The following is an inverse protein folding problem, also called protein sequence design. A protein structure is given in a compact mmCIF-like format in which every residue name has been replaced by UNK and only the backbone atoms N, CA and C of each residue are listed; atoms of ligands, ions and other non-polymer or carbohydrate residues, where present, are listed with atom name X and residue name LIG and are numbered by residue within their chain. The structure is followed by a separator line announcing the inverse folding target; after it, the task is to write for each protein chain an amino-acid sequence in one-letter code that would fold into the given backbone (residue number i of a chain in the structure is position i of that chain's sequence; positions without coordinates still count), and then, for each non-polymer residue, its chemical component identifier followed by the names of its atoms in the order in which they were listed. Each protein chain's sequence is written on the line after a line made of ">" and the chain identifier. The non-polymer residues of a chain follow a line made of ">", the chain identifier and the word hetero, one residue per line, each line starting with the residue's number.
data_IF_697677544517
#
_entry.id   IF_697677544517
#
_cell.length_a   1.000
_cell.length_b   1.000
_cell.length_c   1.000
_cell.angle_alpha   90.00
_cell.angle_beta   90.00
_cell.angle_gamma   90.00
#
_symmetry.space_group_name_H-M   'P 1'
#
loop_
_entity.id
_entity.type
_entity.pdbx_description
1 polymer ?
#
# COMPACT_ATOMS: atom_id res chain seq x y z
N UNK A 1 -18.95 2.65 24.93
CA UNK A 1 -19.56 3.78 26.26
C UNK A 1 -20.52 4.54 25.58
N UNK A 2 -21.78 5.07 26.21
CA UNK A 2 -22.26 6.43 25.70
C UNK A 2 -20.81 7.98 25.60
N UNK A 3 -21.77 8.62 24.60
CA UNK A 3 -20.59 9.94 24.60
C UNK A 3 -20.69 10.96 25.85
N UNK A 4 -21.42 10.46 26.94
CA UNK A 4 -21.45 11.20 28.47
C UNK A 4 -20.75 10.28 29.42
N UNK A 5 -20.46 9.09 29.20
CA UNK A 5 -19.95 8.00 30.37
C UNK A 5 -18.16 8.60 31.18
N UNK A 6 -17.67 9.90 30.60
CA UNK A 6 -16.55 10.39 31.10
C UNK A 6 -16.74 11.41 32.03
N UNK A 7 -14.72 11.68 32.89
CA UNK A 7 -14.71 12.12 33.56
C UNK A 7 -14.69 11.50 34.80
N UNK A 8 -14.48 12.23 36.18
CA UNK A 8 -14.62 11.71 37.51
C UNK A 8 -15.65 11.08 37.88
N UNK A 9 -16.00 10.18 38.58
CA UNK A 9 -16.99 9.37 38.98
C UNK A 9 -16.88 9.12 40.40
N UNK A 10 -17.05 9.43 41.44
CA UNK A 10 -17.41 9.33 43.12
C UNK A 10 -18.33 8.22 42.99
N UNK A 11 -17.90 7.40 42.93
CA UNK A 11 -18.46 6.00 43.45
C UNK A 11 -18.27 5.85 45.41
N UNK A 12 -19.36 5.76 45.96
CA UNK A 12 -20.04 5.82 46.77
C UNK A 12 -20.17 4.49 47.14
N UNK A 13 -19.48 3.70 47.96
CA UNK A 13 -19.31 2.61 48.59
C UNK A 13 -20.45 2.48 49.95
N UNK A 14 -21.34 1.96 50.36
CA UNK A 14 -22.16 2.15 51.26
C UNK A 14 -22.35 0.19 51.89
N UNK A 15 -21.56 -0.26 53.20
CA UNK A 15 -21.93 -1.31 54.06
C UNK A 15 -23.18 -1.06 54.83
N UNK A 16 -23.52 -1.89 54.94
CA UNK A 16 -24.26 -2.55 55.84
C UNK A 16 -24.62 -3.88 57.09
N UNK A 17 -24.33 -3.19 58.04
CA UNK A 17 -24.23 -4.67 59.04
C UNK A 17 -25.37 -5.41 58.98
N UNK A 18 -25.44 -6.55 58.81
CA UNK A 18 -26.43 -7.62 58.77
C UNK A 18 -27.22 -7.93 59.89
N UNK A 19 -25.52 -8.22 60.75
CA UNK A 19 -25.95 -8.90 62.45
C UNK A 19 -26.58 -7.31 62.86
N UNK A 20 -26.84 -6.50 62.66
CA UNK A 20 -28.08 -5.37 63.36
C UNK A 20 -29.00 -5.34 62.56
N UNK A 21 -28.83 -6.16 61.33
CA UNK A 21 -30.45 -5.60 60.63
C UNK A 21 -31.52 -6.78 61.05
N UNK A 22 -30.98 -7.79 61.70
CA UNK A 22 -31.58 -9.11 62.49
C UNK A 22 -32.18 -8.81 63.67
N UNK A 23 -31.51 -7.33 64.65
CA UNK A 23 -32.16 -7.14 65.45
C UNK A 23 -32.78 -5.98 65.51
N UNK A 24 -33.28 -5.55 64.21
CA UNK A 24 -33.93 -4.36 63.82
C UNK A 24 -33.64 -3.14 63.67
N UNK A 25 -32.67 -3.20 63.59
CA UNK A 25 -31.60 -1.74 63.44
C UNK A 25 -30.95 -1.68 62.05
N UNK A 26 -30.76 -0.28 61.85
CA UNK A 26 -30.05 -0.03 60.90
C UNK A 26 -28.69 0.92 61.09
N UNK A 27 -27.47 0.07 61.07
CA UNK A 27 -26.40 0.20 60.82
C UNK A 27 -25.05 0.12 59.94
N UNK A 28 -24.94 1.26 58.79
CA UNK A 28 -24.43 1.56 57.93
C UNK A 28 -23.35 2.85 57.75
N UNK A 29 -22.33 1.93 56.95
CA UNK A 29 -21.18 3.09 57.16
C UNK A 29 -21.18 3.36 54.96
N UNK A 30 -20.03 4.39 55.22
CA UNK A 30 -20.13 4.72 53.82
C UNK A 30 -18.11 5.57 53.54
N UNK A 31 -17.99 5.13 52.17
CA UNK A 31 -16.54 5.75 51.76
C UNK A 31 -17.04 5.90 50.14
N UNK A 32 -16.02 7.08 49.83
CA UNK A 32 -16.17 7.42 48.81
C UNK A 32 -14.97 7.84 47.85
N UNK A 33 -15.10 6.79 47.14
CA UNK A 33 -13.77 7.26 46.20
C UNK A 33 -13.91 7.42 44.42
N UNK A 34 -13.11 8.14 44.42
CA UNK A 34 -13.00 9.04 42.52
C UNK A 34 -12.50 7.72 42.20
N UNK A 35 -13.10 7.88 40.90
CA UNK A 35 -12.43 7.30 39.51
C UNK A 35 -12.66 7.83 38.99
N UNK A 36 -12.07 7.86 37.90
CA UNK A 36 -11.53 8.99 36.30
C UNK A 36 -11.67 7.49 35.69
N UNK A 37 -12.82 7.69 34.92
CA UNK A 37 -13.22 6.60 34.17
C UNK A 37 -13.38 7.53 32.78
N UNK A 38 -12.84 7.21 31.68
CA UNK A 38 -12.36 7.62 30.40
C UNK A 38 -12.31 6.63 28.86
N UNK A 39 -13.12 6.68 27.69
CA UNK A 39 -12.66 6.40 26.68
C UNK A 39 -10.81 6.79 25.99
N UNK A 40 -10.58 5.16 25.57
CA UNK A 40 -9.77 5.47 24.83
C UNK A 40 -9.53 6.46 23.49
N UNK A 41 -7.75 7.01 23.35
CA UNK A 41 -8.86 7.49 22.30
C UNK A 41 -8.06 9.21 22.52
N UNK A 42 -7.65 9.88 23.90
CA UNK A 42 -7.86 11.22 24.25
C UNK A 42 -6.69 12.10 23.28
N UNK A 43 -5.28 11.38 22.92
CA UNK A 43 -4.26 11.50 21.97
C UNK A 43 -5.00 11.19 20.38
N UNK A 44 -5.02 12.30 19.73
CA UNK A 44 -4.90 11.94 18.31
C UNK A 44 -3.99 11.95 17.36
N UNK A 45 -3.03 11.50 17.19
CA UNK A 45 -2.38 11.33 16.14
C UNK A 45 -2.03 11.16 14.86
N UNK A 46 -1.66 11.92 13.82
CA UNK A 46 -1.97 12.07 12.34
C UNK A 46 -0.90 12.51 11.73
N UNK A 47 -0.48 11.66 10.91
CA UNK A 47 1.12 12.12 10.11
C UNK A 47 0.44 13.09 8.85
N UNK A 48 1.08 14.32 8.88
CA UNK A 48 0.47 15.41 8.14
C UNK A 48 1.46 15.31 6.07
N UNK A 49 2.39 14.63 6.46
CA UNK A 49 3.45 14.58 5.16
C UNK A 49 3.57 12.61 4.71
N UNK A 50 2.17 12.14 4.80
CA UNK A 50 2.86 10.72 4.34
C UNK A 50 1.69 9.58 3.35
N UNK A 51 2.21 9.16 2.54
CA UNK A 51 3.15 9.00 2.16
C UNK A 51 4.30 10.64 1.62
N UNK A 52 6.01 10.20 2.57
CA UNK A 52 6.87 11.42 2.21
C UNK A 52 7.89 9.96 1.13
N UNK A 53 8.34 10.63 -0.27
CA UNK A 53 9.45 10.32 -1.26
C UNK A 53 10.76 10.94 -0.69
N UNK A 54 11.61 9.73 -0.82
CA UNK A 54 13.24 10.13 -0.92
C UNK A 54 13.86 9.29 -1.95
N UNK A 55 14.04 10.80 -2.44
CA UNK A 55 14.87 10.29 -3.85
C UNK A 55 16.33 10.16 -3.82
N UNK A 56 16.78 11.25 -3.15
CA UNK A 56 17.94 11.49 -2.99
C UNK A 56 18.64 11.56 -1.28
N UNK A 57 20.05 11.77 -0.78
CA UNK A 57 20.57 11.48 0.47
C UNK A 57 20.51 12.91 0.92
N UNK A 58 20.26 12.70 2.60
CA UNK A 58 19.97 14.08 2.84
C UNK A 58 20.11 13.72 4.27
N UNK A 59 19.77 14.61 5.70
CA UNK A 59 20.69 14.12 7.11
C UNK A 59 18.96 15.17 8.31
N UNK A 60 18.14 15.91 6.76
CA UNK A 60 17.09 16.55 7.53
C UNK A 60 15.85 16.44 6.69
N UNK A 61 15.56 15.49 6.54
CA UNK A 61 14.51 14.75 6.18
C UNK A 61 13.02 15.08 7.25
N UNK A 62 12.09 15.99 7.43
CA UNK A 62 11.19 16.16 8.32
C UNK A 62 10.15 15.46 7.75
N UNK A 63 10.00 14.74 8.76
CA UNK A 63 8.85 13.90 8.71
C UNK A 63 7.24 14.72 10.20
N UNK A 64 6.53 14.82 9.77
CA UNK A 64 5.55 15.77 10.79
C UNK A 64 4.23 14.93 11.15
N UNK A 65 4.05 15.12 12.27
CA UNK A 65 2.88 14.70 12.97
C UNK A 65 2.17 15.74 13.66
N UNK A 66 0.79 15.64 13.24
CA UNK A 66 -0.29 16.23 13.92
C UNK A 66 -0.42 15.63 15.34
N UNK A 67 -0.17 15.90 16.74
CA UNK A 67 -0.92 15.71 17.95
C UNK A 67 -2.20 16.58 18.26
N UNK A 68 -3.30 15.89 18.95
CA UNK A 68 -4.29 16.80 19.00
C UNK A 68 -4.69 15.95 20.89
N UNK A 69 -4.67 16.67 21.49
CA UNK A 69 -5.45 16.53 22.97
C UNK A 69 -6.74 16.69 22.85
N UNK A 70 -7.54 15.79 22.82
CA UNK A 70 -8.40 15.59 22.35
C UNK A 70 -9.90 15.61 24.17
N UNK A 71 -8.91 15.91 25.07
CA UNK A 71 -9.49 15.81 26.55
C UNK A 71 -9.78 16.94 27.06
N UNK A 72 -11.39 17.28 27.07
CA UNK A 72 -12.53 18.49 27.06
C UNK A 72 -11.81 19.63 28.35
N UNK A 73 -11.02 19.22 29.40
CA UNK A 73 -10.83 19.59 30.64
C UNK A 73 -8.73 19.67 30.84
N UNK A 74 -8.07 19.04 30.89
CA UNK A 74 -7.15 18.82 31.28
C UNK A 74 -5.89 18.92 29.98
N UNK A 75 -4.84 19.64 30.38
CA UNK A 75 -3.84 19.40 29.76
C UNK A 75 -2.88 17.88 29.82
N UNK A 76 -1.82 17.39 28.75
CA UNK A 76 -1.65 16.14 29.07
C UNK A 76 0.13 16.40 28.77
N UNK A 77 1.12 16.26 29.89
CA UNK A 77 2.17 16.10 29.74
C UNK A 77 2.05 14.74 29.09
N UNK A 78 2.51 15.41 27.73
CA UNK A 78 3.10 14.23 26.21
C UNK A 78 4.80 13.68 26.43
N UNK A 79 4.84 12.57 25.76
CA UNK A 79 6.14 12.06 25.65
C UNK A 79 6.33 11.54 24.18
N UNK A 80 6.76 12.07 23.15
CA UNK A 80 7.07 11.45 21.75
C UNK A 80 8.28 10.47 21.98
N UNK A 81 8.55 9.29 21.17
CA UNK A 81 9.33 8.58 20.52
C UNK A 81 9.12 8.09 19.57
N UNK A 82 9.68 6.95 18.65
CA UNK A 82 9.93 6.22 17.76
C UNK A 82 10.11 4.53 18.36
N UNK A 83 9.24 4.21 17.78
CA UNK A 83 9.17 2.57 17.72
C UNK A 83 10.58 2.05 16.71
N UNK A 84 11.30 1.88 17.43
CA UNK A 84 12.41 1.42 16.45
C UNK A 84 12.56 -0.44 15.73
N UNK A 85 11.33 -0.68 16.20
CA UNK A 85 11.08 -2.25 15.53
C UNK A 85 11.18 -2.27 14.48
N UNK A 86 10.99 -1.24 13.36
CA UNK A 86 10.47 -1.41 12.07
C UNK A 86 11.74 -1.76 11.08
N UNK A 87 11.10 -2.16 9.69
CA UNK A 87 12.31 -2.82 8.88
C UNK A 87 12.74 -1.29 8.04
N UNK A 88 12.34 -0.21 8.40
CA UNK A 88 13.18 0.94 8.08
C UNK A 88 14.15 1.28 8.56
N UNK A 89 14.70 1.10 9.74
CA UNK A 89 15.72 0.88 10.33
C UNK A 89 17.00 0.01 9.81
N UNK A 90 16.55 -0.51 9.09
CA UNK A 90 17.72 -1.54 8.57
C UNK A 90 18.11 -0.67 6.60
N UNK A 91 17.37 0.21 6.61
CA UNK A 91 17.16 0.68 5.38
C UNK A 91 17.45 2.73 5.21
N UNK A 92 17.21 3.26 6.82
CA UNK A 92 18.19 4.48 7.17
C UNK A 92 19.57 4.61 7.86
N UNK A 93 19.55 5.50 7.94
CA UNK A 93 20.78 5.86 8.85
C UNK A 93 20.30 6.33 10.51
N UNK A 94 19.25 6.69 10.48
CA UNK A 94 19.01 7.42 11.83
C UNK A 94 17.46 7.95 11.85
N UNK A 95 16.52 7.69 12.42
CA UNK A 95 15.35 8.83 12.80
C UNK A 95 15.65 9.15 14.12
N UNK A 96 14.96 10.50 14.40
CA UNK A 96 14.69 11.09 15.87
C UNK A 96 13.93 11.86 15.84
N UNK A 97 12.89 11.99 17.27
CA UNK A 97 12.10 13.41 17.55
C UNK A 97 12.87 14.54 17.71
N UNK A 98 12.13 15.66 17.22
CA UNK A 98 13.30 17.26 17.76
C UNK A 98 13.16 17.16 19.11
N UNK A 99 14.28 17.71 19.11
CA UNK A 99 14.35 17.93 21.19
C UNK A 99 13.35 18.53 21.61
N UNK A 100 12.55 19.89 21.06
CA UNK A 100 11.88 20.42 21.66
C UNK A 100 10.50 19.66 21.45
N UNK A 101 10.17 19.04 20.35
CA UNK A 101 8.80 18.04 20.43
C UNK A 101 8.90 16.14 21.15
N UNK A 102 10.21 16.47 21.96
CA UNK A 102 9.99 14.75 22.74
C UNK A 102 9.26 14.88 24.02
N UNK A 103 9.40 15.72 24.68
CA UNK A 103 8.73 16.07 25.87
C UNK A 103 7.95 17.39 26.53
N UNK A 104 6.70 17.09 26.46
CA UNK A 104 6.11 18.54 25.70
C UNK A 104 4.44 18.48 26.79
N UNK A 105 3.79 19.99 27.00
CA UNK A 105 2.45 19.77 28.08
C UNK A 105 1.67 20.63 26.57
N UNK A 106 0.59 19.51 26.49
CA UNK A 106 -0.38 19.87 25.42
C UNK A 106 -1.80 20.04 25.72
N UNK A 107 -2.14 21.30 26.21
CA UNK A 107 -3.55 22.05 26.40
C UNK A 107 -4.92 21.43 26.39
N UNK A 108 -5.49 21.17 26.80
CA UNK A 108 -6.82 20.69 26.35
C UNK A 108 -7.54 20.97 24.94
N UNK A 109 -7.89 20.37 24.09
CA UNK A 109 -8.57 20.29 23.05
C UNK A 109 -7.32 20.93 21.90
N UNK A 110 -5.96 21.35 22.22
CA UNK A 110 -5.16 21.97 21.46
C UNK A 110 -4.52 20.95 20.66
N UNK A 111 -3.65 21.12 19.54
CA UNK A 111 -3.15 20.64 18.35
C UNK A 111 -1.79 21.36 18.36
N UNK A 112 -0.91 20.25 18.38
CA UNK A 112 0.90 20.64 18.09
C UNK A 112 1.62 19.75 17.10
N UNK A 113 2.31 19.91 16.30
CA UNK A 113 3.07 19.31 15.42
C UNK A 113 4.37 18.90 15.66
N UNK A 114 4.52 17.26 15.74
CA UNK A 114 6.29 17.15 15.89
C UNK A 114 6.67 16.85 15.03
N UNK A 115 7.98 16.75 15.01
CA UNK A 115 8.76 16.63 13.77
C UNK A 115 9.98 15.49 13.89
N UNK A 116 9.80 14.67 12.72
CA UNK A 116 10.63 13.29 13.03
C UNK A 116 11.77 13.76 11.95
N UNK A 117 13.40 13.77 12.22
CA UNK A 117 14.33 14.09 10.94
C UNK A 117 14.47 12.55 10.87
N UNK A 118 14.47 11.78 9.99
CA UNK A 118 15.29 11.07 9.32
C UNK A 118 16.90 11.32 8.50
N UNK A 119 17.81 10.61 8.71
CA UNK A 119 19.05 10.60 7.80
C UNK A 119 19.25 9.67 6.69
N UNK A 120 18.83 9.81 5.96
CA UNK A 120 19.26 8.71 4.25
C UNK A 120 20.59 8.97 3.89
N UNK A 121 21.50 8.11 3.86
CA UNK A 121 22.76 7.87 2.79
C UNK A 121 22.13 7.67 1.76
N UNK A 122 23.15 8.12 0.73
CA UNK A 122 22.99 7.58 -0.43
C UNK A 122 23.30 5.94 -0.87
N UNK A 123 24.33 5.43 0.05
CA UNK A 123 24.19 3.79 0.41
C UNK A 123 23.10 3.09 0.57
N UNK A 124 22.52 3.96 1.64
CA UNK A 124 20.79 3.32 1.71
C UNK A 124 20.12 3.31 0.72
N UNK A 125 19.99 3.99 -0.29
CA UNK A 125 19.36 3.86 -1.40
C UNK A 125 19.74 3.76 -2.24
N UNK A 126 20.91 3.44 -2.62
CA UNK A 126 21.80 2.34 -3.38
C UNK A 126 21.40 0.67 -3.18
N UNK A 127 21.41 0.49 -1.53
CA UNK A 127 21.01 -0.86 -1.36
C UNK A 127 20.16 -1.26 -0.66
N UNK A 128 18.79 -0.43 -2.08
CA UNK A 128 17.30 -0.89 -1.70
C UNK A 128 17.26 -2.19 -2.51
N UNK A 129 16.27 -3.22 -2.55
CA UNK A 129 16.27 -4.62 -2.84
C UNK A 129 15.80 -4.06 -4.28
N UNK A 130 14.53 -3.00 -4.57
CA UNK A 130 13.74 -3.03 -5.87
C UNK A 130 14.35 -1.30 -6.02
N UNK A 131 13.93 -0.70 -7.10
CA UNK A 131 14.20 0.29 -7.67
C UNK A 131 13.48 1.03 -6.74
N UNK A 132 11.87 0.71 -5.98
CA UNK A 132 11.17 1.77 -5.02
C UNK A 132 11.05 1.08 -3.94
N UNK A 133 10.81 1.39 -2.60
CA UNK A 133 10.63 0.60 -1.53
C UNK A 133 9.78 1.58 -0.60
N UNK A 134 8.42 1.23 0.11
CA UNK A 134 7.74 1.86 0.84
C UNK A 134 8.57 0.97 2.24
N UNK A 135 8.53 1.68 3.50
CA UNK A 135 8.61 1.58 4.71
C UNK A 135 7.71 2.65 5.80
N UNK A 136 7.13 1.85 6.72
CA UNK A 136 6.36 2.80 7.85
C UNK A 136 6.96 3.10 8.70
N UNK A 137 7.21 3.74 9.24
CA UNK A 137 7.78 4.53 10.73
C UNK A 137 6.53 4.94 11.98
N UNK A 138 6.95 3.92 12.86
CA UNK A 138 5.96 4.56 14.05
C UNK A 138 6.28 5.21 15.02
N UNK A 139 5.16 6.73 15.66
CA UNK A 139 5.26 7.44 15.95
C UNK A 139 4.68 6.80 17.30
N UNK A 140 5.47 7.15 18.62
CA UNK A 140 4.41 6.74 19.92
C UNK A 140 4.49 7.68 20.20
N UNK A 141 3.28 7.81 21.00
CA UNK A 141 3.54 9.31 22.05
C UNK A 141 2.89 8.89 23.28
N UNK A 142 3.25 9.06 24.81
CA UNK A 142 2.83 8.92 25.82
C UNK A 142 2.40 9.82 27.01
N UNK A 143 0.62 9.62 26.68
CA UNK A 143 0.25 10.75 27.76
C UNK A 143 0.52 10.42 29.08
N UNK A 144 -0.03 11.44 30.21
CA UNK A 144 -0.61 10.74 31.63
C UNK A 144 -1.66 9.92 31.90
N UNK A 145 -2.79 10.60 30.84
CA UNK A 145 -4.16 9.35 30.49
C UNK A 145 -4.60 8.78 29.54
N UNK A 146 -3.68 8.70 28.59
CA UNK A 146 -3.32 8.07 26.98
C UNK A 146 -2.87 7.68 26.50
N UNK A 147 -2.36 6.79 25.87
CA UNK A 147 -1.22 6.50 24.92
C UNK A 147 -1.77 6.09 23.12
N UNK A 148 -1.00 6.43 22.28
CA UNK A 148 -1.00 6.73 21.37
C UNK A 148 0.26 6.20 19.85
N UNK A 149 -0.37 5.49 19.05
CA UNK A 149 0.81 5.45 18.26
C UNK A 149 0.10 5.57 17.01
N UNK A 150 0.92 6.06 15.67
CA UNK A 150 0.60 6.28 14.35
C UNK A 150 1.50 6.22 13.48
N UNK A 151 1.34 5.32 11.93
CA UNK A 151 2.13 5.02 11.20
C UNK A 151 2.30 5.82 10.29
N UNK A 152 3.77 6.23 9.78
CA UNK A 152 3.64 6.95 8.67
C UNK A 152 4.36 6.34 7.18
N UNK A 153 4.22 6.47 6.19
CA UNK A 153 5.03 5.93 5.45
C UNK A 153 5.80 6.64 4.20
N UNK A 154 6.97 5.79 4.40
CA UNK A 154 8.09 6.35 3.20
C UNK A 154 8.55 6.06 2.44
N UNK A 155 8.64 6.31 0.96
CA UNK A 155 9.18 5.67 -0.45
C UNK A 155 10.38 6.41 -0.39
N UNK A 156 10.97 5.38 -0.34
CA UNK A 156 12.62 5.26 -0.68
C UNK A 156 12.44 4.68 -2.74
N UNK A 157 12.99 5.84 -3.18
CA UNK A 157 13.99 5.65 -4.48
C UNK A 157 15.04 5.75 -4.77
N UNK A 158 16.07 4.48 -5.28
CA UNK A 158 17.07 4.58 -5.97
C UNK A 158 17.46 5.58 -7.07
N UNK A 159 18.61 6.44 -6.57
CA UNK A 159 18.92 7.31 -7.55
C UNK A 159 19.39 7.19 -8.80
N UNK A 160 19.90 5.75 -9.01
CA UNK A 160 19.78 5.19 -10.49
C UNK A 160 19.25 4.09 -10.00
N UNK A 161 18.23 3.55 -11.37
CA UNK A 161 17.27 2.34 -11.18
C UNK A 161 18.23 1.59 -12.08
N UNK A 162 17.93 0.39 -11.28
CA UNK A 162 18.04 -1.18 -12.32
C UNK A 162 17.21 -1.54 -13.36
N UNK A 163 17.65 -1.41 -14.34
CA UNK A 163 16.81 -1.56 -15.60
C UNK A 163 16.80 -3.37 -15.83
N UNK A 164 15.43 -3.25 -14.70
CA UNK A 164 15.22 -4.67 -14.99
C UNK A 164 14.64 -4.90 -16.12
N UNK A 165 15.29 -5.58 -17.30
CA UNK A 165 14.92 -5.65 -19.17
C UNK A 165 13.96 -6.32 -18.89
N UNK A 166 13.00 -6.10 -19.93
CA UNK A 166 11.61 -6.90 -20.11
C UNK A 166 11.13 -7.84 -19.13
N UNK A 167 9.90 -7.99 -18.28
CA UNK A 167 9.86 -8.59 -17.75
C UNK A 167 9.56 -10.22 -18.65
N UNK A 168 10.76 -11.34 -18.04
CA UNK A 168 10.48 -12.48 -18.71
C UNK A 168 9.45 -13.61 -18.47
N UNK A 169 8.18 -13.06 -17.87
CA UNK A 169 7.55 -13.64 -17.12
C UNK A 169 6.18 -12.96 -18.10
N UNK A 170 6.31 -11.71 -18.30
CA UNK A 170 4.93 -10.94 -19.42
C UNK A 170 5.71 -11.39 -20.92
N UNK A 171 6.70 -11.46 -21.41
CA UNK A 171 7.21 -12.10 -22.58
C UNK A 171 7.28 -13.12 -22.60
N UNK A 172 7.44 -14.33 -22.13
CA UNK A 172 7.52 -15.62 -22.17
C UNK A 172 5.49 -16.07 -22.35
N UNK A 173 4.58 -15.43 -21.68
CA UNK A 173 3.22 -15.68 -21.64
C UNK A 173 2.69 -14.81 -23.08
N UNK A 174 3.51 -14.06 -23.39
CA UNK A 174 3.23 -13.45 -24.70
C UNK A 174 3.68 -14.19 -25.87
N UNK A 175 4.65 -13.99 -26.09
CA UNK A 175 5.22 -15.33 -26.82
C UNK A 175 4.75 -16.68 -27.35
N UNK A 176 4.78 -17.39 -26.37
CA UNK A 176 3.94 -18.80 -25.88
C UNK A 176 3.05 -18.82 -26.73
N UNK A 177 1.81 -17.78 -26.49
CA UNK A 177 0.72 -17.58 -26.98
C UNK A 177 0.50 -17.10 -28.45
N UNK A 178 1.52 -16.32 -28.68
CA UNK A 178 1.73 -15.93 -30.27
C UNK A 178 1.55 -16.90 -31.00
N UNK A 179 2.44 -17.87 -30.12
CA UNK A 179 3.39 -18.97 -31.16
C UNK A 179 1.64 -19.68 -31.22
N UNK A 180 1.05 -19.90 -30.66
CA UNK A 180 0.11 -20.88 -30.67
C UNK A 180 -0.89 -20.58 -31.36
N UNK A 181 -1.39 -19.32 -31.18
CA UNK A 181 -2.04 -18.66 -32.00
C UNK A 181 -1.74 -18.47 -33.59
N UNK A 182 -0.76 -18.06 -34.06
CA UNK A 182 0.09 -18.53 -35.22
C UNK A 182 -0.17 -20.00 -35.67
N UNK A 183 0.44 -21.20 -34.83
CA UNK A 183 0.02 -22.27 -35.46
C UNK A 183 -2.01 -22.63 -36.01
N UNK A 184 -2.53 -22.41 -34.69
CA UNK A 184 -3.68 -22.13 -34.85
C UNK A 184 -4.28 -21.82 -36.07
N UNK A 185 -4.23 -20.61 -36.40
CA UNK A 185 -4.17 -19.75 -37.99
C UNK A 185 -3.70 -20.09 -39.31
N UNK A 186 -2.51 -20.91 -39.14
CA UNK A 186 -1.83 -21.56 -39.97
C UNK A 186 -2.97 -22.94 -40.39
N UNK A 187 -3.38 -23.89 -39.27
CA UNK A 187 -4.31 -24.84 -39.60
C UNK A 187 -5.31 -24.52 -40.24
N UNK A 188 -6.50 -23.10 -39.75
CA UNK A 188 -7.25 -22.52 -40.40
C UNK A 188 -7.14 -21.95 -41.55
N UNK A 189 -6.31 -21.49 -42.02
CA UNK A 189 -5.52 -21.48 -43.47
C UNK A 189 -5.86 -22.64 -44.39
N UNK A 190 -5.24 -23.61 -43.73
CA UNK A 190 -5.13 -24.75 -44.85
C UNK A 190 -6.48 -25.67 -44.63
N UNK A 191 -7.41 -25.74 -43.82
CA UNK A 191 -8.94 -25.95 -43.46
C UNK A 191 -9.38 -25.35 -44.77
N UNK A 192 -9.11 -23.51 -44.76
CA UNK A 192 -9.87 -23.34 -45.46
C UNK A 192 -9.78 -23.48 -46.82
N UNK A 193 -8.52 -23.26 -47.30
CA UNK A 193 -7.80 -23.97 -48.92
C UNK A 193 -8.43 -25.04 -49.19
N UNK A 194 -8.51 -26.22 -48.32
CA UNK A 194 -8.88 -27.26 -48.99
C UNK A 194 -10.97 -27.47 -48.96
N UNK A 195 -11.14 -26.50 -48.01
CA UNK A 195 -12.44 -26.37 -48.51
C UNK A 195 -12.91 -25.88 -49.44
N UNK A 196 -12.39 -24.54 -49.89
CA UNK A 196 -12.29 -24.33 -51.42
C UNK A 196 -12.37 -24.71 -52.39
N UNK A 197 -10.99 -25.13 -52.24
CA UNK A 197 -10.84 -26.51 -53.43
C UNK A 197 -11.93 -27.23 -53.57
N UNK A 198 -12.37 -27.91 -52.53
CA UNK A 198 -13.27 -29.16 -52.98
C UNK A 198 -15.12 -28.42 -53.07
N UNK A 199 -15.37 -27.20 -52.67
CA UNK A 199 -16.57 -26.74 -52.96
C UNK A 199 -16.08 -25.86 -54.39
N UNK A 200 -14.97 -25.51 -54.73
CA UNK A 200 -14.85 -25.28 -56.26
C UNK A 200 -14.96 -26.22 -57.58
N UNK A 201 -14.71 -27.38 -56.73
CA UNK A 201 -14.93 -29.27 -57.83
C UNK A 201 -16.44 -29.35 -57.47
N UNK A 202 -16.75 -29.39 -56.66
CA UNK A 202 -18.12 -29.33 -56.35
C UNK A 202 -19.24 -28.35 -57.00
N UNK A 203 -18.40 -27.35 -57.39
CA UNK A 203 -19.33 -26.22 -58.29
C UNK A 203 -19.49 -26.26 -59.78
N UNK A 204 -18.22 -27.37 -59.83
CA UNK A 204 -17.87 -27.27 -61.63
C UNK A 204 -18.99 -27.85 -62.33
N UNK A 205 -19.52 -27.40 -63.73
CA UNK A 205 -20.66 -27.52 -64.08
C UNK A 205 -20.36 -29.88 -64.40
N UNK A 206 -21.04 -30.02 -64.27
CA UNK A 206 -21.61 -31.45 -64.46
C UNK A 206 -21.90 -31.63 -65.90
N UNK A 207 -20.55 -32.17 -66.59
CA UNK A 207 -21.23 -32.63 -68.05
C UNK A 207 -21.80 -33.47 -67.77
N UNK A 208 -23.23 -33.21 -67.95
CA UNK A 208 -24.33 -34.21 -68.55
C UNK A 208 -23.47 -34.45 -70.16
N UNK A 209 -23.11 -35.88 -70.28
CA UNK A 209 -23.17 -36.57 -71.08
C UNK A 209 -24.49 -37.34 -71.25
N UNK A 210 -25.54 -36.74 -71.73
CA UNK A 210 -26.70 -37.25 -72.09
C UNK A 210 -26.72 -37.49 -73.52
N UNK A 211 -25.77 -38.78 -74.34
CA UNK A 211 -25.61 -38.80 -75.35
C UNK A 211 -26.71 -40.21 -75.80
N UNK A 212 -27.25 -39.71 -76.09
CA UNK A 212 -28.59 -40.82 -76.59
C UNK A 212 -27.52 -41.94 -77.82
N UNK A 213 -26.68 -42.20 -77.83
CA UNK A 213 -25.62 -42.62 -78.68
C UNK A 213 -25.42 -44.18 -77.98
N UNK A 214 -25.21 -44.23 -77.30
CA UNK A 214 -25.23 -45.57 -75.75
C UNK A 214 -26.60 -46.37 -75.05
N UNK A 215 -27.58 -46.12 -75.96
CA UNK A 215 -28.91 -47.11 -76.27
C UNK A 215 -28.67 -48.27 -76.86
N UNK A 216 -28.25 -48.95 -76.93
CA UNK A 216 -28.00 -50.34 -77.30
C UNK A 216 -29.80 -50.99 -77.75
N UNK A 217 -30.13 -50.82 -78.54
CA UNK A 217 -31.47 -51.48 -78.94
C UNK A 217 -31.05 -52.57 -78.85
N UNK A 218 -31.37 -54.01 -78.08
CA UNK A 218 -30.66 -55.20 -78.36
C UNK A 218 -32.28 -56.02 -78.75
N UNK A 219 -32.85 -55.66 -79.99
CA UNK A 219 -34.56 -56.07 -80.26
C UNK A 219 -33.83 -56.75 -81.41
N UNK A 220 -32.47 -57.47 -82.24
CA UNK A 220 -32.63 -58.16 -83.33
C UNK A 220 -33.85 -59.02 -83.25
N UNK A 221 -34.98 -59.03 -83.86
CA UNK A 221 -35.52 -59.43 -84.67
C UNK A 221 -35.20 -60.65 -85.82
N UNK A 222 -34.17 -61.50 -85.16
CA UNK A 222 -34.21 -62.74 -86.01
C UNK A 222 -33.88 -63.83 -84.48
N UNK A 223 -34.60 -64.44 -84.40
CA UNK A 223 -34.36 -65.73 -83.24
C UNK A 223 -35.27 -66.45 -82.77
N UNK A 224 -36.81 -66.67 -83.61
CA UNK A 224 -37.83 -67.32 -83.36
C UNK A 224 -37.95 -68.24 -84.28
N UNK A 225 -37.45 -69.36 -84.62
CA UNK A 225 -37.98 -70.87 -85.06
C UNK A 225 -37.26 -72.03 -84.20
N UNK A 226 -38.33 -71.94 -82.95
CA UNK A 226 -38.24 -73.57 -82.62
C UNK A 226 -37.66 -73.95 -81.34
N UNK A 227 -37.80 -74.62 -80.40
CA UNK A 227 -39.34 -74.95 -79.82
C UNK A 227 -39.65 -74.52 -78.65
N UNK A 228 -40.67 -74.47 -77.88
CA UNK A 228 -41.49 -74.30 -76.24
C UNK A 228 -40.32 -75.02 -75.62
N UNK A 229 -39.86 -73.81 -74.42
CA UNK A 229 -39.64 -74.15 -73.36
C UNK A 229 -40.03 -72.89 -72.62
N UNK A 230 -41.06 -72.76 -71.65
CA UNK A 230 -41.94 -72.15 -70.47
C UNK A 230 -40.39 -71.99 -69.52
N UNK A 231 -40.22 -70.61 -69.44
CA UNK A 231 -40.18 -70.04 -67.81
C UNK A 231 -40.16 -68.74 -67.53
N UNK A 232 -40.28 -68.26 -66.29
CA UNK A 232 -41.45 -68.74 -65.12
C UNK A 232 -42.19 -67.32 -64.72
N UNK A 233 -42.91 -67.13 -64.20
CA UNK A 233 -44.10 -66.21 -63.65
C UNK A 233 -42.96 -64.91 -62.37
N UNK A 234 -43.16 -64.12 -62.77
CA UNK A 234 -42.26 -62.74 -61.98
C UNK A 234 -42.83 -62.71 -60.97
N UNK A 235 -41.87 -62.98 -59.70
CA UNK A 235 -42.22 -62.80 -58.12
C UNK A 235 -42.79 -61.23 -57.48
N UNK A 236 -43.44 -61.63 -56.85
CA UNK A 236 -44.25 -60.38 -56.45
C UNK A 236 -43.09 -59.51 -55.29
N UNK A 237 -43.10 -58.57 -55.56
CA UNK A 237 -42.37 -57.66 -54.20
C UNK A 237 -43.30 -57.35 -53.18
N UNK A 238 -42.50 -57.29 -51.88
CA UNK A 238 -43.87 -57.37 -50.84
C UNK A 238 -43.35 -55.89 -50.25
N UNK A 239 -45.14 -55.71 -50.32
CA UNK A 239 -45.61 -54.49 -50.18
C UNK A 239 -45.58 -53.62 -48.94
N UNK A 240 -44.83 -54.89 -48.21
CA UNK A 240 -44.67 -54.07 -46.17
C UNK A 240 -43.18 -53.62 -46.01
N UNK A 241 -42.28 -53.03 -46.81
CA UNK A 241 -41.19 -52.18 -46.20
C UNK A 241 -41.64 -50.89 -45.46
N UNK A 242 -41.55 -50.66 -44.21
CA UNK A 242 -41.50 -49.47 -43.57
C UNK A 242 -40.88 -48.63 -43.65
N UNK A 243 -39.30 -49.47 -44.11
CA UNK A 243 -38.07 -48.69 -43.64
C UNK A 243 -37.48 -48.55 -44.80
N UNK A 244 -37.12 -46.88 -45.21
CA UNK A 244 -36.81 -46.70 -46.32
C UNK A 244 -34.88 -47.18 -46.26
N UNK A 245 -34.39 -48.33 -46.58
CA UNK A 245 -32.93 -48.39 -46.49
C UNK A 245 -32.46 -47.38 -47.46
N UNK A 246 -31.95 -46.22 -47.60
CA UNK A 246 -31.17 -45.26 -48.50
C UNK A 246 -29.91 -45.65 -48.03
N UNK A 247 -28.57 -45.85 -48.73
CA UNK A 247 -27.26 -45.75 -48.86
C UNK A 247 -27.12 -44.96 -48.19
N UNK A 248 -27.15 -43.18 -47.87
CA UNK A 248 -26.92 -42.70 -46.76
C UNK A 248 -28.10 -42.67 -45.33
N UNK A 249 -27.14 -43.25 -44.33
CA UNK A 249 -28.13 -43.47 -42.80
C UNK A 249 -29.38 -42.67 -42.56
N UNK A 250 -30.35 -43.17 -41.81
CA UNK A 250 -31.24 -42.69 -41.98
C UNK A 250 -31.69 -41.83 -41.10
N UNK A 251 -32.80 -40.86 -41.22
CA UNK A 251 -32.92 -39.56 -40.84
C UNK A 251 -33.22 -39.59 -39.12
N UNK A 252 -32.92 -40.59 -38.44
CA UNK A 252 -33.17 -40.99 -37.06
C UNK A 252 -32.03 -40.14 -36.17
N UNK A 253 -31.33 -39.51 -36.20
CA UNK A 253 -30.13 -38.86 -35.30
C UNK A 253 -30.51 -37.20 -35.45
N UNK A 254 -31.90 -36.76 -35.94
CA UNK A 254 -31.88 -35.57 -36.26
C UNK A 254 -32.71 -35.13 -35.06
N UNK A 255 -33.72 -36.25 -35.17
CA UNK A 255 -35.33 -35.66 -34.02
C UNK A 255 -34.53 -36.24 -32.75
N UNK A 256 -33.57 -36.66 -32.51
CA UNK A 256 -33.14 -36.86 -31.33
C UNK A 256 -31.94 -36.02 -30.28
N UNK A 257 -31.53 -34.51 -31.01
CA UNK A 257 -30.81 -33.80 -30.26
C UNK A 257 -31.68 -32.86 -29.44
N UNK A 258 -31.71 -33.13 -28.09
CA UNK A 258 -31.64 -31.82 -27.06
C UNK A 258 -31.34 -30.29 -27.58
N UNK A 259 -32.50 -29.13 -27.32
CA UNK A 259 -32.44 -27.79 -27.88
C UNK A 259 -30.97 -27.25 -27.03
N UNK A 260 -30.14 -26.34 -28.21
CA UNK A 260 -28.95 -25.55 -27.09
C UNK A 260 -29.49 -24.58 -26.47
N UNK A 261 -29.21 -23.88 -25.09
CA UNK A 261 -29.58 -22.73 -24.48
C UNK A 261 -28.69 -21.96 -24.68
N UNK A 262 -29.20 -21.01 -24.77
CA UNK A 262 -28.80 -19.71 -25.56
C UNK A 262 -27.85 -19.42 -24.35
N UNK A 263 -26.46 -18.63 -24.72
CA UNK A 263 -25.42 -18.04 -23.67
C UNK A 263 -26.01 -16.94 -22.61
N UNK A 264 -25.10 -16.82 -21.48
CA UNK A 264 -25.73 -16.23 -20.48
C UNK A 264 -25.67 -14.54 -20.75
N UNK A 265 -26.30 -13.42 -20.65
CA UNK A 265 -26.07 -12.19 -20.89
C UNK A 265 -24.47 -11.97 -20.72
N UNK A 266 -23.89 -11.29 -21.42
CA UNK A 266 -22.43 -10.64 -20.81
C UNK A 266 -22.57 -9.64 -19.61
N UNK A 267 -21.67 -9.94 -18.63
CA UNK A 267 -21.71 -8.39 -17.58
C UNK A 267 -21.64 -7.05 -18.13
N UNK A 268 -22.29 -6.18 -17.24
CA UNK A 268 -21.80 -4.94 -17.80
C UNK A 268 -20.57 -4.18 -17.63
N UNK A 269 -20.19 -3.42 -18.69
CA UNK A 269 -19.01 -2.54 -19.06
C UNK A 269 -19.05 -1.60 -17.47
N UNK A 270 -17.55 -1.36 -16.67
CA UNK A 270 -17.74 -0.55 -15.78
C UNK A 270 -17.94 1.05 -16.20
N UNK A 271 -19.15 1.69 -15.10
CA UNK A 271 -18.69 3.13 -15.79
C UNK A 271 -17.61 3.87 -15.25
N UNK A 272 -17.85 5.34 -16.46
CA UNK A 272 -16.27 5.71 -16.65
C UNK A 272 -16.51 6.50 -14.86
N UNK A 273 -15.36 6.62 -14.30
CA UNK A 273 -14.65 7.53 -13.07
C UNK A 273 -15.17 8.91 -13.25
N UNK A 274 -15.41 9.03 -11.90
CA UNK A 274 -15.77 10.97 -11.88
C UNK A 274 -14.35 11.94 -11.98
N UNK A 275 -14.67 12.68 -13.06
CA UNK A 275 -13.10 13.76 -13.56
C UNK A 275 -13.18 14.38 -12.26
N UNK A 276 -11.93 14.69 -11.96
CA UNK A 276 -11.42 15.32 -10.27
C UNK A 276 -12.00 16.80 -10.08
N UNK A 277 -12.63 17.25 -8.92
CA UNK A 277 -13.47 18.29 -8.67
C UNK A 277 -11.96 19.12 -8.71
N UNK A 278 -12.22 20.69 -9.05
CA UNK A 278 -10.90 21.38 -8.84
C UNK A 278 -10.06 21.92 -7.86
N UNK A 279 -9.22 21.97 -7.26
CA UNK A 279 -8.70 22.33 -6.20
C UNK A 279 -9.11 23.71 -5.83
N UNK A 280 -9.16 23.60 -4.45
CA UNK A 280 -9.42 24.67 -3.69
C UNK A 280 -8.60 26.15 -3.80
N UNK A 281 -8.75 27.43 -4.36
CA UNK A 281 -7.92 28.36 -4.22
C UNK A 281 -7.07 28.20 -3.16
N UNK A 282 -5.33 28.89 -2.53
CA UNK A 282 -4.81 28.66 -1.54
C UNK A 282 -5.57 30.17 -1.04
N UNK A 283 -6.04 29.95 0.27
CA UNK A 283 -6.58 31.24 1.53
C UNK A 283 -4.73 31.93 1.42
N UNK A 284 -5.49 33.56 2.00
CA UNK A 284 -4.86 34.54 1.54
C UNK A 284 -4.04 34.30 3.17
N UNK A 285 -2.57 34.43 2.72
CA UNK A 285 -1.10 34.28 3.77
C UNK A 285 -1.73 35.41 5.09
N UNK A 286 -1.94 34.68 6.17
CA UNK A 286 -2.03 35.94 7.42
C UNK A 286 -0.91 37.32 7.24
N UNK A 287 -1.39 37.96 7.32
CA UNK A 287 -0.68 39.06 7.73
C UNK A 287 0.48 39.36 8.75
N UNK A 288 2.03 39.44 8.80
CA UNK A 288 2.56 39.55 10.03
C UNK A 288 1.73 40.01 11.30
N UNK A 289 1.75 39.39 12.27
CA UNK A 289 1.54 39.75 13.56
C UNK A 289 3.14 41.04 14.28
N UNK A 290 2.42 41.99 14.77
CA UNK A 290 3.36 43.44 14.97
C UNK A 290 4.35 42.94 15.77
N UNK A 291 6.22 43.10 15.71
CA UNK A 291 7.25 42.63 16.62
C UNK A 291 6.82 42.81 18.05
N UNK A 292 6.96 41.89 18.73
CA UNK A 292 7.30 42.41 20.11
C UNK A 292 7.54 43.61 21.02
N UNK A 293 7.35 44.18 21.39
CA UNK A 293 8.27 45.67 21.78
C UNK A 293 9.82 45.25 22.50
N UNK A 294 10.80 45.73 22.37
CA UNK A 294 12.16 44.93 23.30
C UNK A 294 11.60 45.17 24.55
N UNK A 295 12.24 43.56 25.29
CA UNK A 295 12.18 43.87 26.89
C UNK A 295 13.30 44.97 26.91
N UNK A 296 12.92 45.48 28.55
CA UNK A 296 14.07 46.31 29.12
C UNK A 296 15.35 45.86 29.16
N UNK A 297 16.84 46.43 28.64
CA UNK A 297 18.11 45.65 29.12
C UNK A 297 18.16 45.14 30.70
N UNK A 298 18.79 43.87 30.83
CA UNK A 298 18.76 43.45 31.77
C UNK A 298 20.14 44.59 32.75
N UNK A 299 19.80 45.07 33.94
CA UNK A 299 21.12 45.49 34.82
C UNK A 299 22.20 44.64 34.73
N UNK A 300 23.45 45.62 34.38
CA UNK A 300 24.88 44.43 34.32
C UNK A 300 24.91 43.59 35.88
N UNK A 301 24.82 42.53 35.51
CA UNK A 301 25.60 41.43 36.63
C UNK A 301 27.15 41.98 36.88
N UNK A 302 27.25 41.52 38.30
CA UNK A 302 28.49 41.57 38.24
C UNK A 302 29.81 41.13 38.14
N UNK A 303 30.74 40.98 37.80
CA UNK A 303 32.13 40.81 37.11
C UNK A 303 31.99 39.27 37.71
N UNK A 304 32.03 38.13 36.74
CA UNK A 304 32.28 36.98 37.57
C UNK A 304 34.28 37.05 37.92
N UNK A 305 34.51 36.59 38.98
CA UNK A 305 35.47 36.79 40.01
C UNK A 305 36.11 35.42 39.42
N UNK A 306 37.82 35.90 38.42
CA UNK A 306 38.38 34.34 37.85
C UNK A 306 38.28 33.60 38.54
N UNK A 307 38.67 32.12 37.81
CA UNK A 307 39.12 30.65 38.71
C UNK A 307 40.16 31.29 39.69
N UNK A 308 39.69 30.86 41.25
CA UNK A 308 40.73 31.18 41.92
C UNK A 308 41.53 29.95 41.90
N UNK A 309 42.57 29.94 41.10
CA UNK A 309 43.96 29.53 41.36
C UNK A 309 44.19 28.86 42.59
N UNK A 310 45.11 27.53 42.49
CA UNK A 310 45.60 27.19 43.69
C UNK A 310 46.78 27.63 44.15
N UNK A 311 46.95 28.00 45.73
CA UNK A 311 47.74 28.77 46.19
C UNK A 311 49.25 27.95 45.85
N UNK A 312 50.18 28.82 45.51
CA UNK A 312 51.17 28.86 45.05
C UNK A 312 51.91 29.07 43.50
N UNK A 313 50.47 29.08 42.35
CA UNK A 313 50.40 29.74 41.14
C UNK A 313 50.46 31.42 41.04
N UNK A 314 51.19 31.94 40.25
CA UNK A 314 51.24 33.30 40.08
C UNK A 314 49.85 33.53 39.27
N UNK A 315 49.56 34.85 39.51
CA UNK A 315 48.23 35.33 39.21
C UNK A 315 48.21 35.27 37.09
N UNK A 316 47.15 34.95 36.68
CA UNK A 316 47.26 35.15 35.24
C UNK A 316 47.34 37.01 35.07
N UNK A 317 48.31 37.41 33.61
CA UNK A 317 48.44 38.79 33.89
C UNK A 317 47.02 39.49 32.99
N UNK A 318 47.10 41.04 32.96
CA UNK A 318 45.82 41.61 32.86
C UNK A 318 45.36 41.21 31.10
N UNK A 319 46.57 40.93 30.09
CA UNK A 319 46.81 40.67 29.09
C UNK A 319 46.15 38.86 28.33
N UNK A 320 45.49 38.13 29.72
CA UNK A 320 45.64 36.99 29.43
C UNK A 320 46.70 36.14 29.20
N UNK A 321 46.20 35.01 29.30
CA UNK A 321 47.09 33.88 29.04
C UNK A 321 48.14 33.73 27.61
N UNK A 322 49.40 33.54 27.08
CA UNK A 322 49.88 33.25 26.07
C UNK A 322 49.49 32.39 25.36
N UNK A 323 49.48 32.91 24.10
CA UNK A 323 48.67 32.17 22.43
C UNK A 323 48.92 30.79 22.99
N UNK A 324 47.86 30.71 22.67
CA UNK A 324 47.92 28.88 22.89
C UNK A 324 47.91 28.30 23.69
N UNK A 325 48.54 29.00 25.15
CA UNK A 325 48.24 28.24 26.49
C UNK A 325 46.40 28.06 26.97
N UNK A 326 46.61 26.86 28.16
CA UNK A 326 45.84 26.27 28.94
C UNK A 326 45.81 26.67 30.48
N UNK A 327 44.79 26.90 31.19
CA UNK A 327 44.91 27.04 32.65
C UNK A 327 45.60 26.34 33.33
N UNK A 328 45.52 24.96 33.05
CA UNK A 328 46.59 23.99 33.35
C UNK A 328 47.62 24.27 33.19
N UNK A 329 48.56 24.51 32.50
CA UNK A 329 49.38 24.58 31.80
C UNK A 329 50.14 26.12 31.98
N UNK A 330 49.38 27.15 32.67
CA UNK A 330 49.90 28.54 33.42
C UNK A 330 50.13 27.87 34.91
N UNK A 331 49.36 27.14 35.48
CA UNK A 331 49.72 26.40 36.85
C UNK A 331 50.70 25.62 37.34
N UNK A 332 51.22 24.83 36.32
CA UNK A 332 52.55 24.52 35.87
C UNK A 332 53.88 25.49 35.44
N UNK A 333 53.53 25.64 34.31
CA UNK A 333 54.34 26.84 33.99
C UNK A 333 54.66 28.14 34.11
N UNK A 334 53.45 28.79 34.60
CA UNK A 334 53.44 30.73 34.25
C UNK A 334 54.68 31.10 35.13
N UNK A 335 55.41 30.50 36.15
CA UNK A 335 56.19 31.18 37.27
C UNK A 335 57.62 31.34 36.19
N UNK A 336 57.99 30.50 35.35
CA UNK A 336 58.91 30.21 34.60
C UNK A 336 58.86 31.21 33.45
N UNK A 337 57.78 31.29 33.03
CA UNK A 337 57.52 32.53 31.97
C UNK A 337 57.83 34.12 32.34
N UNK A 338 57.27 34.04 33.73
CA UNK A 338 57.20 35.32 34.25
C UNK A 338 58.92 35.49 34.35
N UNK A 339 59.93 34.73 35.25
CA UNK A 339 60.91 34.73 35.33
C UNK A 339 61.18 35.37 33.82
N UNK A 340 61.27 34.74 32.66
CA UNK A 340 61.94 35.21 31.55
C UNK A 340 61.73 36.32 31.20
N UNK A 341 60.32 36.83 31.31
CA UNK A 341 59.93 38.31 30.76
C UNK A 341 60.37 39.02 31.67
N UNK A 342 60.65 38.92 32.87
CA UNK A 342 61.29 39.77 33.84
C UNK A 342 63.08 39.85 33.55
N UNK A 343 63.30 38.68 32.65
CA UNK A 343 64.75 38.97 32.50
C UNK A 343 65.32 39.49 31.21
N UNK A 344 64.88 40.28 30.73
CA UNK A 344 65.11 40.73 29.29
C UNK A 344 65.07 42.27 29.48
#
# INVERSE_FOLDING_TARGET
>A
FSDNAFGDRDITLIATSVEAADDGLVVTGSGTAEFQVGNQGWIGLVPTNSPMTITESGDDYALVFTVTNRHPTDDQLLRADIDRNSDIFFNIFDARVHQDDRDFVLPSQESRSITVFLTVSEENLNNLAENEMSFDITLEVDGDVDKASSNATIVMVKPVPVDDGPDVEEFAWLTGNILFVLIGLGVIVAVLVVSFRIYSAATAPLEEISTLDTYEMTVDGSGWDGPEKEIPDAPMLPADDEVANSMYGGAQEIFEQPPEMPPPPSDPEPEPEPEPEPEPEPEPEPEPEPEPEPEPEPEPEPEPEGPELPPGVPPIPDAGLPEGWSVEQWIHYGQRWLDQQNSE
#
